data_IF_147150229403
#
_entry.id   IF_147150229403
#
_cell.length_a   1.000
_cell.length_b   1.000
_cell.length_c   1.000
_cell.angle_alpha   90.00
_cell.angle_beta   90.00
_cell.angle_gamma   90.00
#
_symmetry.space_group_name_H-M   'P 1'
#
loop_
_entity.id
_entity.type
_entity.pdbx_description
1 polymer ?
#
# COMPACT_ATOMS: atom_id res chain seq x y z
N UNK A 1 6.47 8.25 -4.76
CA UNK A 1 5.29 6.80 -4.56
C UNK A 1 3.69 8.02 -4.79
N UNK A 2 4.02 8.88 -3.38
CA UNK A 2 2.96 9.67 -3.31
C UNK A 2 2.34 10.44 -4.85
N UNK A 3 3.46 10.88 -5.81
CA UNK A 3 3.01 11.55 -7.10
C UNK A 3 2.15 10.59 -7.73
N UNK A 4 3.22 9.53 -7.80
CA UNK A 4 2.28 8.12 -8.80
C UNK A 4 0.61 7.65 -8.11
N UNK A 5 0.65 7.79 -6.93
CA UNK A 5 -0.59 7.64 -6.63
C UNK A 5 -2.06 8.53 -7.08
N UNK A 6 -1.23 10.05 -6.76
CA UNK A 6 -2.17 11.00 -7.06
C UNK A 6 -2.22 11.19 -8.49
N UNK A 7 -1.05 11.13 -9.06
CA UNK A 7 -2.10 10.96 -10.99
C UNK A 7 -2.73 9.61 -10.94
N UNK A 8 -2.67 8.40 -10.62
CA UNK A 8 -3.88 7.76 -10.76
C UNK A 8 -5.25 8.15 -10.67
N UNK A 9 -5.38 8.80 -9.21
CA UNK A 9 -6.13 9.54 -8.39
C UNK A 9 -6.87 11.08 -9.28
N UNK A 10 -6.13 11.25 -9.56
CA UNK A 10 -6.71 12.49 -10.65
C UNK A 10 -7.74 12.38 -11.46
N UNK A 11 -7.39 10.90 -12.54
CA UNK A 11 -8.24 10.91 -13.68
C UNK A 11 -9.67 9.49 -12.95
N UNK A 12 -10.48 9.36 -13.56
CA UNK A 12 -11.76 8.42 -13.50
C UNK A 12 -11.21 7.13 -13.99
N UNK A 13 -11.01 6.04 -13.44
CA UNK A 13 -10.40 4.86 -14.29
C UNK A 13 -11.33 3.51 -13.67
N UNK A 14 -11.43 2.66 -14.72
CA UNK A 14 -11.60 1.26 -14.22
C UNK A 14 -11.05 0.54 -13.48
N UNK A 15 -11.38 -0.44 -12.43
CA UNK A 15 -10.99 -1.39 -11.55
C UNK A 15 -11.35 -2.41 -11.86
N UNK A 16 -11.02 -3.32 -13.00
CA UNK A 16 -12.01 -4.65 -13.43
C UNK A 16 -12.92 -3.66 -14.13
N UNK A 17 -14.31 -4.44 -13.45
CA UNK A 17 -15.50 -4.15 -14.32
C UNK A 17 -16.28 -3.17 -13.64
N UNK A 18 -15.47 -2.14 -12.58
CA UNK A 18 -16.06 -0.69 -11.93
C UNK A 18 -15.52 0.15 -12.20
N UNK A 19 -16.40 0.95 -12.72
CA UNK A 19 -15.43 2.45 -12.73
C UNK A 19 -15.48 3.16 -11.35
N UNK A 20 -14.30 3.96 -11.32
CA UNK A 20 -13.89 4.80 -10.31
C UNK A 20 -14.01 6.18 -10.69
N UNK A 21 -14.31 7.24 -10.44
CA UNK A 21 -14.33 9.22 -10.62
C UNK A 21 -13.01 9.32 -10.31
N UNK A 22 -12.18 10.00 -10.75
CA UNK A 22 -11.53 11.34 -9.80
C UNK A 22 -11.73 11.16 -8.65
N UNK A 23 -10.34 11.56 -7.60
CA UNK A 23 -10.75 11.70 -6.49
C UNK A 23 -9.38 12.54 -6.19
N UNK A 24 -9.92 12.83 -5.01
CA UNK A 24 -8.99 14.35 -4.24
C UNK A 24 -7.39 12.97 -3.88
N UNK A 25 -6.60 14.50 -3.85
CA UNK A 25 -4.85 13.62 -3.77
C UNK A 25 -5.17 13.08 -2.45
N UNK A 26 -3.64 12.35 -1.86
CA UNK A 26 -3.80 11.83 -0.62
C UNK A 26 -2.18 12.36 -0.33
N UNK A 27 -1.99 12.38 1.11
CA UNK A 27 -0.64 13.32 1.50
C UNK A 27 0.11 11.91 2.22
N UNK A 28 1.48 12.17 2.53
CA UNK A 28 1.94 11.06 3.31
C UNK A 28 1.91 11.42 4.68
N UNK A 29 1.81 10.24 5.55
CA UNK A 29 1.94 10.43 6.51
C UNK A 29 3.12 9.33 7.16
N UNK A 30 4.20 9.64 7.79
CA UNK A 30 4.97 8.88 8.56
C UNK A 30 5.04 7.66 9.20
N UNK A 31 3.76 7.91 9.90
CA UNK A 31 3.23 6.51 11.33
C UNK A 31 3.01 5.31 9.95
N UNK A 32 2.23 6.12 8.76
CA UNK A 32 1.73 4.66 7.83
C UNK A 32 3.11 4.35 6.77
N UNK A 33 4.20 5.38 7.22
CA UNK A 33 5.25 4.61 5.94
C UNK A 33 6.25 3.90 6.89
N UNK A 34 5.79 4.28 8.34
CA UNK A 34 6.73 3.19 9.82
C UNK A 34 5.78 1.74 9.55
N UNK A 35 4.48 2.02 9.38
CA UNK A 35 3.73 0.87 9.84
C UNK A 35 4.07 -0.29 8.11
N UNK A 36 4.09 0.35 6.88
CA UNK A 36 4.16 -0.12 5.56
C UNK A 36 5.87 -0.97 5.72
N UNK A 37 6.65 0.20 6.23
CA UNK A 37 8.37 -0.37 6.42
C UNK A 37 8.42 -1.71 6.87
N UNK A 38 7.52 -1.65 8.41
CA UNK A 38 7.83 -2.93 9.31
C UNK A 38 7.31 -4.09 8.26
N UNK A 39 5.73 -3.63 7.64
CA UNK A 39 5.25 -4.94 7.07
C UNK A 39 6.24 -5.62 5.85
N UNK A 40 7.33 -4.50 5.31
CA UNK A 40 7.97 -5.01 4.13
C UNK A 40 9.18 -5.61 4.61
N UNK A 41 9.83 -5.12 5.67
CA UNK A 41 11.00 -5.86 6.43
C UNK A 41 10.32 -7.21 6.94
N UNK A 42 9.47 -7.21 7.11
CA UNK A 42 9.03 -8.52 7.82
C UNK A 42 8.42 -9.44 6.61
N UNK A 43 8.02 -9.42 5.83
CA UNK A 43 7.69 -9.97 4.42
C UNK A 43 8.92 -10.42 3.62
N UNK A 44 10.21 -9.46 3.47
CA UNK A 44 11.78 -10.09 3.20
C UNK A 44 12.23 -11.14 4.08
N UNK A 45 11.95 -10.50 5.58
CA UNK A 45 12.98 -11.63 6.10
C UNK A 45 12.55 -12.88 6.36
N UNK A 46 10.76 -13.29 6.44
CA UNK A 46 10.62 -14.73 6.50
C UNK A 46 9.93 -14.79 5.45
N UNK A 47 10.48 -14.56 3.87
CA UNK A 47 10.14 -14.72 2.57
C UNK A 47 8.57 -15.32 2.39
N UNK A 48 7.69 -14.17 2.54
CA UNK A 48 6.34 -14.45 2.54
C UNK A 48 5.53 -13.19 2.18
N UNK A 49 4.74 -13.10 0.95
CA UNK A 49 3.84 -12.35 0.70
C UNK A 49 2.80 -12.28 0.88
N UNK A 50 2.29 -11.69 1.93
CA UNK A 50 0.81 -12.09 2.61
C UNK A 50 0.77 -10.71 3.35
N UNK A 51 -0.61 -9.99 3.57
CA UNK A 51 -1.62 -8.76 3.82
C UNK A 51 -1.18 -9.13 5.83
N UNK A 52 -0.99 -10.60 5.85
CA UNK A 52 -0.80 -10.90 7.53
C UNK A 52 0.92 -10.71 7.79
N UNK A 53 1.11 -10.22 8.85
CA UNK A 53 2.84 -9.94 9.15
C UNK A 53 3.14 -11.12 10.42
N UNK A 54 4.33 -10.71 10.92
CA UNK A 54 4.78 -11.43 12.12
C UNK A 54 3.26 -11.64 13.53
N UNK A 55 3.60 -13.04 14.09
CA UNK A 55 2.30 -12.33 15.17
C UNK A 55 1.15 -12.17 14.64
N UNK A 56 0.65 -12.52 13.59
CA UNK A 56 -0.59 -12.36 13.32
C UNK A 56 -1.15 -10.93 12.67
N UNK A 57 -0.06 -9.91 12.70
CA UNK A 57 0.30 -8.64 12.85
C UNK A 57 -0.64 -8.09 11.41
N UNK A 58 -2.43 -7.30 11.04
CA UNK A 58 -2.63 -7.06 10.33
C UNK A 58 -2.30 -5.71 9.59
N UNK A 59 -2.57 -4.77 9.05
CA UNK A 59 -2.57 -3.50 8.80
C UNK A 59 -3.28 -2.59 9.63
N UNK A 60 -4.31 -2.68 10.52
CA UNK A 60 -4.66 -2.31 11.35
C UNK A 60 -3.65 -2.21 12.75
N UNK A 61 -3.75 -3.40 13.23
CA UNK A 61 -2.50 -3.84 14.04
C UNK A 61 -1.58 -2.67 13.52
N UNK A 62 -0.81 -2.85 12.69
CA UNK A 62 0.60 -2.16 12.19
C UNK A 62 -0.16 -0.56 12.59
N UNK A 63 -0.98 -0.36 12.28
CA UNK A 63 -0.81 1.07 11.82
C UNK A 63 -0.80 1.61 13.38
N UNK A 64 -2.09 0.68 14.47
CA UNK A 64 -2.14 1.48 15.29
C UNK A 64 -1.25 1.36 16.33
N UNK A 65 0.04 0.54 16.12
CA UNK A 65 1.44 0.24 16.57
C UNK A 65 1.99 1.56 16.59
N UNK A 66 1.97 1.87 15.67
CA UNK A 66 2.78 3.66 14.87
C UNK A 66 2.18 4.57 15.64
N UNK A 67 1.32 4.66 16.04
CA UNK A 67 0.31 5.80 17.19
C UNK A 67 -1.01 6.15 15.56
N UNK A 68 -0.83 5.50 14.92
CA UNK A 68 -2.27 5.97 13.53
C UNK A 68 -3.58 5.59 14.04
N UNK A 69 -4.41 6.21 14.79
CA UNK A 69 -5.63 5.76 14.69
C UNK A 69 -6.70 6.39 13.30
N UNK A 70 -7.01 5.41 13.27
CA UNK A 70 -7.81 5.30 11.37
C UNK A 70 -9.28 4.75 11.53
N UNK A 71 -9.78 5.62 10.69
CA UNK A 71 -11.21 5.56 10.30
C UNK A 71 -11.53 4.53 9.68
N UNK A 72 -10.32 4.28 8.52
CA UNK A 72 -10.58 3.41 7.01
C UNK A 72 -8.86 3.20 6.85
N UNK A 73 -8.79 1.95 6.59
CA UNK A 73 -7.59 1.66 6.34
C UNK A 73 -6.96 0.36 5.23
N UNK A 74 -6.54 0.51 4.21
CA UNK A 74 -6.18 -0.68 3.37
C UNK A 74 -4.84 -0.64 3.03
N UNK A 75 -4.66 -1.81 2.41
CA UNK A 75 -3.00 -2.08 2.40
C UNK A 75 -3.10 -2.68 1.00
N UNK A 76 -2.21 -2.40 -0.21
CA UNK A 76 -1.44 -2.82 -1.21
C UNK A 76 -0.04 -3.70 -0.92
N UNK A 77 0.23 -4.53 -1.62
CA UNK A 77 1.32 -5.57 -0.99
C UNK A 77 1.93 -6.29 -2.72
N UNK A 78 3.04 -6.31 -3.22
CA UNK A 78 3.36 -6.42 -4.17
C UNK A 78 5.00 -7.25 -4.04
N UNK A 79 5.65 -7.76 -4.50
CA UNK A 79 7.24 -8.93 -4.25
C UNK A 79 7.66 -8.85 -6.07
N UNK A 80 8.69 -8.65 -6.19
CA UNK A 80 9.70 -8.92 -7.48
C UNK A 80 9.89 -7.56 -8.34
N UNK A 81 8.97 -6.39 -7.91
CA UNK A 81 9.12 -5.71 -8.64
C UNK A 81 10.10 -4.30 -8.61
N UNK A 82 10.80 -3.64 -9.07
CA UNK A 82 12.26 -2.79 -8.79
C UNK A 82 11.93 -1.53 -8.78
N UNK A 83 11.17 -1.07 -9.57
CA UNK A 83 10.38 0.65 -9.32
C UNK A 83 9.51 1.08 -8.93
N UNK A 84 9.27 2.32 -8.15
CA UNK A 84 7.70 2.86 -7.78
C UNK A 84 6.76 2.14 -8.92
N UNK A 85 7.35 2.62 -10.06
CA UNK A 85 6.50 3.19 -11.63
C UNK A 85 5.47 1.23 -11.60
N UNK A 86 6.54 0.66 -11.89
CA UNK A 86 6.33 -0.50 -12.16
C UNK A 86 5.16 -1.09 -10.77
N UNK A 87 5.93 -1.15 -9.93
CA UNK A 87 4.47 -1.38 -8.33
C UNK A 87 3.05 -0.81 -8.65
N UNK A 88 3.36 0.52 -8.87
CA UNK A 88 2.05 1.23 -8.90
C UNK A 88 1.29 0.71 -9.89
N UNK A 89 2.15 0.77 -11.32
CA UNK A 89 0.73 0.42 -12.78
C UNK A 89 0.74 -1.70 -12.28
N UNK A 90 1.52 -2.03 -11.60
CA UNK A 90 0.98 -3.27 -10.99
C UNK A 90 -0.19 -3.71 -10.54
N UNK A 91 -0.52 -2.51 -9.48
CA UNK A 91 -1.17 -2.63 -8.57
C UNK A 91 -2.54 -1.94 -9.37
N UNK A 92 -2.66 -0.87 -10.70
CA UNK A 92 -3.46 -0.12 -11.02
C UNK A 92 -4.17 -1.48 -12.11
N UNK A 93 -3.16 -2.48 -12.72
CA UNK A 93 -4.47 -3.72 -13.13
C UNK A 93 -4.54 -4.48 -12.66
N UNK A 94 -4.84 -4.68 -11.09
CA UNK A 94 -5.39 -5.70 -10.23
C UNK A 94 -6.74 -5.11 -9.82
N UNK A 95 -7.81 -6.15 -9.93
CA UNK A 95 -9.10 -4.82 -9.76
C UNK A 95 -8.82 -4.31 -7.83
N UNK A 96 -8.59 -4.99 -7.08
CA UNK A 96 -8.79 -5.02 -5.92
C UNK A 96 -7.89 -3.78 -5.50
N UNK A 97 -6.40 -4.04 -5.79
CA UNK A 97 -5.42 -2.99 -5.68
C UNK A 97 -5.68 -1.88 -6.06
N UNK A 98 -5.85 -1.74 -7.47
CA UNK A 98 -6.92 0.01 -7.94
C UNK A 98 -7.78 -0.12 -7.15
N UNK A 99 -8.83 -0.21 -6.64
CA UNK A 99 -9.80 -0.03 -5.89
C UNK A 99 -9.59 0.51 -4.84
N UNK A 100 -8.58 -0.11 -3.94
CA UNK A 100 -7.45 0.95 -2.89
C UNK A 100 -6.92 2.02 -3.11
N UNK A 101 -6.05 2.23 -4.23
CA UNK A 101 -5.84 3.33 -4.61
C UNK A 101 -6.51 4.15 -4.99
N UNK A 102 -8.03 4.07 -5.59
CA UNK A 102 -8.88 4.89 -6.11
C UNK A 102 -10.10 5.20 -5.23
N UNK A 103 -10.09 4.63 -3.71
CA UNK A 103 -10.98 4.73 -2.80
C UNK A 103 -11.19 6.06 -2.31
N UNK A 104 -12.19 6.57 -2.13
CA UNK A 104 -12.18 8.35 -2.17
C UNK A 104 -12.16 8.57 -0.40
N UNK A 105 -12.06 7.49 0.43
CA UNK A 105 -12.39 7.72 1.53
C UNK A 105 -10.74 7.61 2.50
N UNK A 106 -10.01 7.70 1.53
CA UNK A 106 -8.27 7.28 1.73
C UNK A 106 -7.90 8.94 1.68
N UNK A 107 -7.38 9.51 2.96
CA UNK A 107 -6.60 10.46 2.44
C UNK A 107 -4.78 11.01 2.71
N UNK A 108 -4.71 9.56 3.07
CA UNK A 108 -3.07 9.79 3.64
C UNK A 108 -2.85 8.51 3.29
N UNK A 109 -1.00 8.43 2.79
CA UNK A 109 -1.07 6.83 2.51
C UNK A 109 0.74 7.00 3.34
N UNK A 110 1.09 6.19 3.55
CA UNK A 110 2.68 5.72 3.36
C UNK A 110 3.12 4.68 2.67
N UNK A 111 4.20 4.22 2.83
CA UNK A 111 4.42 3.47 1.83
C UNK A 111 6.19 2.92 1.85
N UNK A 112 6.75 1.86 1.36
CA UNK A 112 8.15 1.29 2.13
C UNK A 112 8.72 -0.26 0.83
N UNK A 113 9.42 -0.31 1.01
CA UNK A 113 10.18 -1.54 -0.10
C UNK A 113 11.20 -1.97 0.70
N UNK A 114 11.53 -3.34 1.05
CA UNK A 114 12.56 -4.29 1.47
C UNK A 114 12.82 -5.13 0.72
N UNK A 115 14.29 -5.46 0.71
CA UNK A 115 15.22 -6.21 -0.05
C UNK A 115 15.25 -7.42 0.71
N UNK A 116 15.35 -8.52 -0.27
CA UNK A 116 15.86 -10.10 0.53
C UNK A 116 16.51 -10.96 -0.75
N UNK A 117 17.65 -10.73 -1.15
CA UNK A 117 17.66 -11.43 -2.53
C UNK A 117 17.79 -12.94 -2.13
N UNK A 118 17.85 -13.78 -0.71
CA UNK A 118 17.87 -14.79 -0.87
C UNK A 118 16.25 -15.40 -0.93
N UNK A 119 15.41 -14.45 -0.93
CA UNK A 119 13.99 -14.88 -1.19
C UNK A 119 13.38 -14.84 -2.70
N UNK A 120 11.98 -15.82 -2.74
CA UNK A 120 11.30 -15.76 -3.37
C UNK A 120 11.61 -14.73 -4.37
N UNK A 121 10.55 -13.49 -3.79
CA UNK A 121 10.30 -12.19 -4.50
C UNK A 121 11.69 -11.43 -4.83
N UNK A 122 12.84 -11.18 -3.95
CA UNK A 122 13.73 -10.11 -3.73
C UNK A 122 13.74 -9.30 -3.51
N UNK A 123 12.28 -8.64 -3.94
CA UNK A 123 11.65 -6.85 -2.92
C UNK A 123 10.21 -7.58 -2.71
N UNK A 124 9.59 -6.45 -1.72
CA UNK A 124 8.51 -6.54 -0.83
C UNK A 124 8.27 -5.43 -0.80
N UNK A 125 7.01 -5.05 -1.86
CA UNK A 125 6.33 -3.45 -1.37
C UNK A 125 5.06 -3.48 -0.44
N UNK A 126 5.15 -2.31 0.38
CA UNK A 126 3.96 -2.21 0.63
C UNK A 126 3.59 -0.91 1.16
N UNK A 127 2.29 -0.41 0.31
CA UNK A 127 1.49 0.43 0.04
C UNK A 127 0.10 0.19 1.67
N UNK A 128 0.53 1.93 2.02
CA UNK A 128 -1.38 1.70 3.42
C UNK A 128 -2.01 3.41 3.12
N UNK A 129 -2.85 2.84 2.96
CA UNK A 129 -3.78 3.89 2.99
C UNK A 129 -4.98 4.51 3.73
N UNK A 130 -4.82 5.00 3.99
CA UNK A 130 -5.90 5.24 5.56
C UNK A 130 -6.63 6.91 5.11
N UNK A 131 -7.47 6.80 6.31
CA UNK A 131 -8.07 8.14 6.82
C UNK A 131 -8.32 8.21 8.22
N UNK A 132 -7.93 9.54 8.89
CA UNK A 132 -7.94 9.46 10.76
C UNK A 132 -9.00 9.44 11.23
N UNK A 133 -9.47 8.83 12.21
CA UNK A 133 -10.52 9.35 13.29
C UNK A 133 -10.91 11.13 13.33
#
# INVERSE_FOLDING_TARGET
MVNLINAARSSGRRCGGKKYVATRPVRWNPALADAARMHSQDMARYDRLSHKGSRKATVEIRVRHHGYNWRSVGENVAGGLQTCEETVSGWLESPGHCANIMESSFTEIGAACARNSASQYGTYWTLVLASPL
#
